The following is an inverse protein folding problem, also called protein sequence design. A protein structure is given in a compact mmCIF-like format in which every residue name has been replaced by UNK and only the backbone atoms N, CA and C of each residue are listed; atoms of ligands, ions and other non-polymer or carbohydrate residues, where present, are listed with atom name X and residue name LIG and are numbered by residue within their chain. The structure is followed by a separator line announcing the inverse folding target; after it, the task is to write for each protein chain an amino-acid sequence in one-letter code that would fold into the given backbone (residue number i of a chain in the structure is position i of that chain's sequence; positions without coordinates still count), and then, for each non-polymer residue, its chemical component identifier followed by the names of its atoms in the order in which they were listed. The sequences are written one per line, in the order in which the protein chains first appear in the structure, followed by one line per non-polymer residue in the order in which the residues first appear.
data_IF_277292007488
#
_entry.id   IF_277292007488
#
_cell.length_a   1.000
_cell.length_b   1.000
_cell.length_c   1.000
_cell.angle_alpha   90.00
_cell.angle_beta   90.00
_cell.angle_gamma   90.00
#
_symmetry.space_group_name_H-M   'P 1'
#
loop_
_entity.id
_entity.type
_entity.pdbx_description
1 polymer ?
#
# COMPACT_ATOMS: atom_id res chain seq x y z
N UNK A 1 -8.39 -23.03 -5.09
CA UNK A 1 -7.87 -21.58 -4.59
C UNK A 1 -7.11 -21.57 -6.63
N UNK A 2 -7.78 -20.43 -7.09
CA UNK A 2 -6.60 -20.37 -8.31
C UNK A 2 -5.72 -19.32 -8.31
N UNK A 3 -4.57 -19.08 -8.68
CA UNK A 3 -3.55 -18.89 -8.79
C UNK A 3 -2.96 -18.26 -10.27
N UNK A 4 -3.04 -16.85 -10.50
CA UNK A 4 -2.36 -16.52 -11.78
C UNK A 4 -1.27 -15.17 -11.79
N UNK A 5 -0.36 -15.52 -12.30
CA UNK A 5 0.94 -14.74 -12.52
C UNK A 5 0.41 -13.73 -13.32
N UNK A 6 0.50 -12.56 -13.02
CA UNK A 6 0.30 -10.70 -14.13
C UNK A 6 0.28 -9.52 -13.27
N UNK A 7 0.15 -8.63 -13.92
CA UNK A 7 0.37 -7.28 -13.64
C UNK A 7 -1.49 -6.25 -13.15
N UNK A 8 -1.23 -5.73 -12.13
CA UNK A 8 -2.43 -4.71 -12.30
C UNK A 8 -2.66 -3.89 -13.10
N UNK A 9 -1.98 -3.73 -14.06
CA UNK A 9 -1.66 -2.93 -15.30
C UNK A 9 -2.03 -3.24 -16.44
N UNK A 10 -2.46 -4.65 -16.71
CA UNK A 10 -2.33 -5.68 -17.67
C UNK A 10 -2.29 -7.05 -16.84
N UNK A 11 -3.60 -7.07 -16.52
CA UNK A 11 -4.76 -8.14 -16.42
C UNK A 11 -4.56 -9.60 -17.48
N UNK A 12 -4.01 -10.43 -16.80
CA UNK A 12 -4.20 -12.08 -17.73
C UNK A 12 -5.72 -12.26 -18.28
N UNK A 13 -5.73 -12.40 -19.84
CA UNK A 13 -7.22 -12.65 -20.20
C UNK A 13 -7.96 -13.53 -19.82
N UNK A 14 -7.15 -14.24 -18.79
CA UNK A 14 -8.40 -15.40 -18.07
C UNK A 14 -8.94 -15.01 -17.05
N UNK A 15 -8.53 -13.58 -16.47
CA UNK A 15 -8.83 -12.51 -15.28
C UNK A 15 -10.22 -11.85 -15.81
N UNK A 16 -9.37 -10.75 -16.95
CA UNK A 16 -10.21 -10.21 -17.80
C UNK A 16 -11.52 -10.26 -18.38
N UNK A 17 -11.45 -11.66 -18.67
CA UNK A 17 -12.81 -12.07 -19.35
C UNK A 17 -13.85 -12.56 -17.95
N UNK A 18 -13.51 -12.35 -17.16
CA UNK A 18 -14.27 -12.35 -16.06
C UNK A 18 -14.78 -10.69 -15.10
N UNK A 19 -16.08 -11.35 -14.63
CA UNK A 19 -16.68 -10.26 -13.91
C UNK A 19 -16.53 -10.84 -12.33
N UNK A 20 -15.90 -9.88 -11.06
CA UNK A 20 -16.38 -10.21 -9.71
C UNK A 20 -17.03 -9.42 -9.05
N UNK A 21 -17.71 -10.58 -8.29
CA UNK A 21 -18.57 -9.17 -7.32
C UNK A 21 -17.61 -8.23 -5.90
N UNK A 22 -16.14 -8.57 -5.87
CA UNK A 22 -15.48 -8.25 -5.16
C UNK A 22 -14.14 -8.35 -5.46
N UNK A 23 -13.20 -6.53 -5.14
CA UNK A 23 -12.12 -7.18 -5.60
C UNK A 23 -11.38 -7.08 -4.16
N UNK A 24 -10.27 -7.15 -3.61
CA UNK A 24 -9.57 -7.35 -2.63
C UNK A 24 -7.91 -6.74 -2.75
N UNK A 25 -7.09 -6.04 -1.87
CA UNK A 25 -6.04 -5.42 -2.10
C UNK A 25 -5.59 -5.23 -1.23
N UNK A 26 -4.37 -5.63 -0.57
CA UNK A 26 -3.70 -5.62 0.89
C UNK A 26 -2.28 -5.20 0.71
N UNK A 27 -2.00 -4.46 1.03
CA UNK A 27 -0.19 -3.30 1.17
C UNK A 27 0.20 -4.11 -0.23
N UNK A 28 -0.07 -3.86 -1.07
CA UNK A 28 0.34 -4.63 -2.70
C UNK A 28 0.29 -3.47 -3.26
N UNK A 29 -0.51 -2.13 -3.68
CA UNK A 29 -0.51 -1.07 -4.68
C UNK A 29 0.95 0.18 -4.52
N UNK A 30 0.87 0.08 -3.44
CA UNK A 30 2.05 1.11 -2.37
C UNK A 30 3.44 1.05 -3.58
N UNK A 31 3.50 -0.28 -4.07
CA UNK A 31 4.90 -0.41 -4.44
C UNK A 31 4.49 0.11 -6.21
N UNK A 32 3.10 0.46 -6.75
CA UNK A 32 2.88 1.09 -8.19
C UNK A 32 2.12 2.25 -7.97
N UNK A 33 1.97 2.91 -6.86
CA UNK A 33 0.92 4.03 -7.13
C UNK A 33 0.81 5.13 -8.28
N UNK A 34 2.51 5.31 -8.92
CA UNK A 34 2.06 6.00 -9.79
C UNK A 34 1.78 6.06 -11.14
N UNK A 35 1.04 4.33 -10.86
CA UNK A 35 -0.11 3.40 -11.95
C UNK A 35 -1.36 3.22 -11.28
N UNK A 36 -1.62 3.78 -10.01
CA UNK A 36 -2.80 3.81 -9.66
C UNK A 36 -3.90 3.98 -10.61
N UNK A 37 -4.46 5.23 -11.50
CA UNK A 37 -5.11 5.18 -11.90
C UNK A 37 -5.05 4.20 -13.48
N UNK A 38 -4.09 3.20 -13.38
CA UNK A 38 -4.19 2.49 -15.00
C UNK A 38 -4.75 1.04 -14.02
N UNK A 39 -4.41 1.29 -12.82
CA UNK A 39 -5.02 0.13 -12.08
C UNK A 39 -6.06 -0.17 -11.42
N UNK A 40 -6.83 1.06 -11.14
CA UNK A 40 -7.90 1.29 -10.65
C UNK A 40 -9.43 1.06 -12.34
N UNK A 41 -8.40 1.16 -13.57
CA UNK A 41 -9.35 1.19 -14.88
C UNK A 41 -9.53 -0.01 -14.87
N UNK A 42 -8.39 -0.92 -14.60
CA UNK A 42 -8.23 -2.72 -14.78
C UNK A 42 -9.28 -3.33 -13.80
N UNK A 43 -9.17 -2.52 -12.50
CA UNK A 43 -9.88 -3.32 -11.34
C UNK A 43 -11.59 -3.27 -12.29
N UNK A 44 -12.02 -1.72 -12.49
CA UNK A 44 -12.93 -1.69 -12.90
C UNK A 44 -13.52 -2.30 -14.07
N UNK A 45 -12.44 -2.58 -15.22
CA UNK A 45 -12.85 -3.81 -16.16
C UNK A 45 -13.46 -5.43 -16.07
N UNK A 46 -13.27 -5.35 -14.60
CA UNK A 46 -13.40 -6.88 -14.00
C UNK A 46 -14.07 -6.75 -13.02
N UNK A 47 -14.35 -5.57 -12.20
CA UNK A 47 -15.49 -5.79 -11.32
C UNK A 47 -17.07 -5.45 -12.04
N UNK A 48 -18.09 -6.79 -11.37
CA UNK A 48 -19.51 -6.64 -11.91
C UNK A 48 -19.91 -5.21 -11.43
N UNK A 49 -21.22 -4.57 -11.99
CA UNK A 49 -22.21 -4.10 -11.87
C UNK A 49 -23.17 -4.06 -10.62
N UNK A 50 -22.87 -3.42 -9.20
CA UNK A 50 -23.11 -3.04 -8.37
C UNK A 50 -21.42 -3.66 -7.08
N UNK A 51 -20.68 -3.80 -7.95
CA UNK A 51 -19.39 -5.23 -7.25
C UNK A 51 -18.91 -4.16 -6.22
N UNK A 52 -17.80 -4.52 -5.11
CA UNK A 52 -17.12 -3.64 -4.03
C UNK A 52 -15.69 -3.64 -4.52
N UNK A 53 -14.85 -2.89 -4.33
CA UNK A 53 -13.43 -2.55 -4.36
C UNK A 53 -13.20 -2.95 -2.43
N UNK A 54 -12.25 -3.57 -1.90
CA UNK A 54 -11.89 -3.33 -0.55
C UNK A 54 -10.35 -3.65 -0.75
N UNK A 55 -9.78 -1.99 -0.61
CA UNK A 55 -8.18 -1.66 -0.61
C UNK A 55 -7.83 -1.48 1.02
N UNK A 56 -6.98 -2.17 1.67
CA UNK A 56 -5.96 -1.62 2.40
C UNK A 56 -4.37 -1.56 1.89
N UNK A 57 -3.83 -0.28 2.33
CA UNK A 57 -2.18 -0.18 1.60
C UNK A 57 -1.90 1.37 2.55
N UNK A 58 -0.31 1.49 2.50
CA UNK A 58 0.40 2.08 2.97
C UNK A 58 0.40 3.57 2.22
N UNK A 59 0.37 4.55 2.35
CA UNK A 59 0.03 6.17 2.13
C UNK A 59 1.38 6.70 2.98
N UNK A 60 1.62 7.73 1.41
CA UNK A 60 2.60 8.69 2.53
C UNK A 60 2.23 9.82 2.70
N UNK A 61 3.22 10.81 2.66
CA UNK A 61 2.71 12.64 3.01
C UNK A 61 2.00 13.11 1.75
N UNK A 62 1.33 13.62 1.77
CA UNK A 62 0.33 14.95 0.78
C UNK A 62 1.47 16.40 0.56
N UNK A 63 2.60 16.42 1.30
CA UNK A 63 3.27 17.18 1.76
C UNK A 63 4.39 17.26 1.06
N UNK A 64 5.06 16.79 0.94
CA UNK A 64 6.35 15.34 0.69
C UNK A 64 6.91 15.12 2.19
N UNK A 65 8.60 14.14 1.15
CA UNK A 65 8.73 13.10 2.21
C UNK A 65 9.97 13.60 2.80
N UNK A 66 10.38 13.70 4.33
CA UNK A 66 11.21 14.19 5.11
C UNK A 66 12.58 13.39 4.91
N UNK A 67 13.74 13.61 5.10
CA UNK A 67 14.88 12.95 5.01
C UNK A 67 14.93 11.22 5.60
N UNK A 68 14.70 11.42 6.83
CA UNK A 68 14.45 10.81 8.13
C UNK A 68 13.23 9.42 6.86
N UNK A 69 12.23 9.86 6.67
CA UNK A 69 11.71 8.62 6.09
C UNK A 69 11.85 8.68 4.64
N UNK A 70 13.16 9.07 3.89
CA UNK A 70 13.45 8.50 2.85
C UNK A 70 14.40 7.01 2.92
N UNK A 71 15.60 7.70 3.73
CA UNK A 71 16.20 6.65 4.69
C UNK A 71 16.26 5.79 5.40
N UNK A 72 14.69 5.65 6.49
CA UNK A 72 15.09 4.29 6.93
C UNK A 72 13.52 3.56 6.29
N UNK A 73 12.18 4.31 5.44
CA UNK A 73 11.04 3.74 4.67
C UNK A 73 11.57 3.67 3.35
N UNK A 74 11.55 4.30 2.65
CA UNK A 74 11.55 4.13 1.30
C UNK A 74 12.64 3.60 0.48
N UNK A 75 14.06 3.76 0.80
CA UNK A 75 14.97 3.18 0.74
C UNK A 75 14.84 1.65 1.25
N UNK A 76 14.79 1.32 2.04
CA UNK A 76 14.97 -0.26 2.85
C UNK A 76 13.64 -0.83 2.24
N UNK A 77 12.16 -0.29 2.23
CA UNK A 77 11.43 -0.69 1.00
C UNK A 77 11.44 -1.18 -0.23
N UNK A 78 12.35 -0.11 -1.11
CA UNK A 78 12.15 -0.05 -2.40
C UNK A 78 11.33 0.84 -2.63
N UNK A 79 10.87 1.81 -2.36
CA UNK A 79 9.38 2.49 -2.44
C UNK A 79 10.15 3.76 -3.58
N UNK A 80 9.13 4.05 -4.39
CA UNK A 80 9.47 5.03 -5.34
C UNK A 80 8.82 6.32 -5.13
N UNK A 81 7.67 6.17 -5.71
CA UNK A 81 6.53 7.34 -5.21
C UNK A 81 5.35 6.90 -4.39
N UNK A 82 4.84 7.12 -3.34
CA UNK A 82 3.53 6.85 -2.33
C UNK A 82 2.93 8.20 -2.18
N UNK A 83 1.84 7.81 -2.55
CA UNK A 83 0.53 8.93 -2.63
C UNK A 83 0.12 9.01 -1.43
N UNK A 84 0.01 10.57 -0.34
CA UNK A 84 -0.44 10.87 0.72
C UNK A 84 -2.64 10.44 0.42
N UNK A 85 -2.98 10.78 1.99
CA UNK A 85 -4.04 10.17 1.98
C UNK A 85 -5.02 11.15 0.95
N UNK A 86 -4.67 12.55 0.54
CA UNK A 86 -5.84 13.28 0.00
C UNK A 86 -5.38 13.08 -1.69
N UNK A 87 -4.27 12.56 -2.02
CA UNK A 87 -3.83 12.49 -3.52
C UNK A 87 -4.55 11.20 -3.55
N UNK A 88 -4.39 10.09 -3.06
CA UNK A 88 -5.12 8.81 -3.34
C UNK A 88 -6.08 8.68 -3.52
N UNK A 89 -7.11 9.57 -2.56
CA UNK A 89 -8.70 9.61 -2.79
C UNK A 89 -9.10 10.58 -3.89
N UNK A 90 -8.27 11.38 -3.92
CA UNK A 90 -8.44 11.99 -5.60
C UNK A 90 -8.22 11.01 -6.57
N UNK A 91 -7.61 10.28 -6.89
CA UNK A 91 -7.21 9.13 -8.31
C UNK A 91 -8.26 8.14 -7.89
N UNK A 92 -8.99 8.02 -6.90
CA UNK A 92 -10.34 6.90 -7.14
C UNK A 92 -11.75 8.42 -7.30
N UNK A 93 -11.57 9.34 -6.94
CA UNK A 93 -12.69 10.54 -7.14
C UNK A 93 -12.62 10.69 -8.73
N UNK A 94 -11.65 10.50 -9.01
CA UNK A 94 -11.44 11.09 -11.09
C UNK A 94 -11.33 9.97 -12.35
N UNK A 95 -11.49 8.60 -10.86
CA UNK A 95 -12.03 7.27 -11.70
C UNK A 95 -13.57 7.40 -11.71
N UNK A 96 -14.34 6.58 -12.47
CA UNK A 96 -15.54 6.12 -12.22
C UNK A 96 -15.60 5.33 -11.15
N UNK A 97 -15.59 5.13 -10.00
CA UNK A 97 -15.56 4.69 -9.29
C UNK A 97 -16.28 5.36 -7.94
N UNK A 98 -17.25 4.87 -6.96
CA UNK A 98 -17.86 5.86 -5.87
C UNK A 98 -16.66 5.03 -4.33
N UNK A 99 -16.09 6.15 -3.68
CA UNK A 99 -15.74 6.40 -2.83
C UNK A 99 -16.40 5.90 -2.05
N UNK A 100 -17.01 5.10 -1.17
CA UNK A 100 -17.69 4.35 -0.35
C UNK A 100 -17.61 4.67 1.57
N UNK A 101 -16.36 4.37 1.90
CA UNK A 101 -15.86 4.02 2.74
C UNK A 101 -14.27 4.62 2.74
N UNK A 102 -13.96 5.06 3.81
CA UNK A 102 -12.32 5.49 3.57
C UNK A 102 -11.99 6.04 5.65
N UNK A 103 -10.66 5.31 6.10
CA UNK A 103 -10.52 5.17 7.50
C UNK A 103 -9.00 5.43 7.24
N UNK A 104 -8.19 6.56 8.12
CA UNK A 104 -7.27 6.67 8.30
C UNK A 104 -6.66 5.38 9.54
N UNK A 105 -5.71 4.67 9.07
CA UNK A 105 -5.38 3.75 10.05
C UNK A 105 -3.55 3.92 10.57
N UNK A 106 -3.23 4.57 10.34
CA UNK A 106 -1.41 5.35 10.51
C UNK A 106 -1.40 5.35 11.87
N UNK A 107 -2.35 5.52 13.03
CA UNK A 107 -2.16 4.89 14.86
C UNK A 107 -2.01 3.62 14.70
N UNK A 108 -3.26 2.67 13.70
CA UNK A 108 -2.72 0.99 14.09
C UNK A 108 -1.27 0.36 13.21
N UNK A 109 -0.88 1.38 12.57
CA UNK A 109 -0.06 1.58 11.51
C UNK A 109 1.37 1.44 12.50
N UNK A 110 1.50 2.71 13.24
CA UNK A 110 2.26 3.06 14.09
C UNK A 110 2.29 2.11 15.40
N UNK A 111 1.42 1.62 15.93
CA UNK A 111 1.21 0.41 17.11
C UNK A 111 2.15 -0.71 16.57
N UNK A 112 1.42 -0.97 15.09
CA UNK A 112 1.83 -2.84 14.69
C UNK A 112 3.70 -2.53 14.82
N UNK A 113 4.07 -1.14 13.94
CA UNK A 113 5.81 -1.52 13.96
C UNK A 113 6.28 -0.83 15.33
N UNK A 114 5.36 -0.30 16.37
CA UNK A 114 6.40 -0.44 17.60
C UNK A 114 6.01 -1.74 17.85
N UNK A 115 5.32 -2.65 18.32
CA UNK A 115 5.53 -4.31 18.85
C UNK A 115 6.39 -5.11 17.63
N UNK A 116 6.41 -4.69 16.69
CA UNK A 116 7.72 -5.20 16.03
C UNK A 116 8.98 -5.05 16.16
N UNK A 117 8.76 -3.49 16.52
CA UNK A 117 10.46 -2.85 17.12
C UNK A 117 10.89 -3.63 17.93
N UNK A 118 9.85 -4.24 19.29
CA UNK A 118 10.12 -4.41 20.59
C UNK A 118 10.69 -6.24 20.31
N UNK A 119 9.63 -6.49 19.49
CA UNK A 119 10.02 -7.84 18.90
C UNK A 119 11.33 -8.52 17.97
N UNK A 120 11.84 -7.25 17.52
CA UNK A 120 13.27 -7.61 16.65
C UNK A 120 14.28 -7.37 17.64
N UNK A 121 14.34 -6.06 18.56
CA UNK A 121 15.42 -5.84 19.70
C UNK A 121 15.17 -7.19 20.74
N UNK A 122 14.15 -7.79 21.20
CA UNK A 122 14.13 -8.83 21.69
C UNK A 122 14.51 -10.26 21.24
N UNK A 123 14.33 -10.49 20.02
CA UNK A 123 15.40 -11.59 19.52
C UNK A 123 16.51 -11.10 19.04
N UNK A 124 17.39 -10.02 18.79
CA UNK A 124 18.34 -9.32 18.36
C UNK A 124 18.49 -9.68 16.69
N UNK A 125 17.55 -9.30 15.92
CA UNK A 125 17.52 -9.35 14.40
C UNK A 125 18.25 -8.24 13.61
N UNK A 126 18.75 -8.29 12.51
CA UNK A 126 19.80 -7.38 12.11
C UNK A 126 18.64 -7.16 10.27
N UNK A 127 18.77 -6.52 10.22
CA UNK A 127 18.36 -5.92 8.83
C UNK A 127 19.53 -6.86 7.71
N UNK A 128 19.44 -7.10 6.40
CA UNK A 128 20.33 -7.62 5.41
C UNK A 128 21.30 -6.46 5.61
N UNK A 129 21.16 -4.95 5.85
CA UNK A 129 22.51 -4.57 5.55
C UNK A 129 23.53 -4.74 7.27
N UNK A 130 22.70 -5.65 8.12
CA UNK A 130 23.68 -5.42 9.62
C UNK A 130 22.79 -4.43 10.54
N UNK A 131 22.50 -3.32 10.06
CA UNK A 131 21.56 -2.30 11.05
C UNK A 131 20.33 -3.25 11.89
N UNK A 132 20.49 -2.83 13.14
CA UNK A 132 19.31 -3.50 14.31
C UNK A 132 18.08 -3.25 13.39
N UNK A 133 17.15 -4.41 13.15
CA UNK A 133 15.77 -4.25 12.64
C UNK A 133 14.56 -3.41 13.53
N UNK A 134 15.15 -3.63 14.81
CA UNK A 134 13.95 -2.56 15.81
C UNK A 134 14.56 -1.11 15.57
N UNK A 135 15.59 -0.63 15.30
CA UNK A 135 15.93 0.89 14.73
C UNK A 135 15.24 1.56 13.79
N UNK A 136 15.02 0.67 12.14
CA UNK A 136 14.31 0.70 11.16
C UNK A 136 12.61 0.36 11.59
N UNK A 137 12.38 -0.21 12.70
CA UNK A 137 10.67 -0.15 12.76
C UNK A 137 10.85 1.06 13.56
N UNK A 138 11.52 1.41 14.62
CA UNK A 138 11.31 2.88 15.53
C UNK A 138 11.00 3.92 14.32
N UNK A 139 12.16 4.01 13.51
CA UNK A 139 12.36 5.02 12.35
C UNK A 139 11.08 4.73 11.38
N UNK A 140 10.09 4.08 11.29
CA UNK A 140 9.04 3.84 10.93
C UNK A 140 8.16 4.77 11.55
N UNK A 141 7.92 4.09 12.96
CA UNK A 141 7.10 5.10 13.82
C UNK A 141 6.98 6.37 13.88
N UNK A 142 8.02 6.86 14.04
CA UNK A 142 8.80 8.48 14.24
C UNK A 142 8.10 8.67 12.49
N UNK A 143 8.32 8.17 11.28
CA UNK A 143 7.64 8.80 10.22
C UNK A 143 6.31 8.93 10.16
N UNK A 144 5.69 8.05 10.75
CA UNK A 144 4.18 8.03 10.53
C UNK A 144 3.29 9.29 11.27
N UNK A 145 4.08 9.89 12.75
CA UNK A 145 3.85 10.79 13.57
C UNK A 145 4.25 11.83 13.12
#
# INVERSE_FOLDING_TARGET
LDFVEGSFTDLPAGVASKKFSHIFSQVALVHVHKLLPQILQQAQSVLADGGIMVINDYLGSDVGVSNETREHVYKRLHFDQIFGHKKWRHVVEDSNLSLLYYENLDAHMAEAYSQAADTAERFGIDSADGTPLADNYRGTVRAIE
#
